data_IF_398021127142
#
_entry.id   IF_398021127142
#
_cell.length_a   1.000
_cell.length_b   1.000
_cell.length_c   1.000
_cell.angle_alpha   90.00
_cell.angle_beta   90.00
_cell.angle_gamma   90.00
#
_symmetry.space_group_name_H-M   'P 1'
#
loop_
_entity.id
_entity.type
_entity.pdbx_description
1 polymer ?
#
# COMPACT_ATOMS: atom_id res chain seq x y z
N UNK A 1 -8.95 -20.82 23.32
CA UNK A 1 -8.88 -19.68 22.57
C UNK A 1 -9.29 -19.98 20.98
N UNK A 2 -10.49 -19.13 21.02
CA UNK A 2 -10.63 -19.22 19.31
C UNK A 2 -9.16 -18.84 18.22
N UNK A 3 -8.95 -19.38 17.74
CA UNK A 3 -7.59 -19.24 16.56
C UNK A 3 -7.56 -18.12 16.00
N UNK A 4 -7.41 -16.71 15.74
CA UNK A 4 -7.38 -15.54 14.96
C UNK A 4 -7.54 -16.56 13.62
N UNK A 5 -8.62 -15.80 12.49
CA UNK A 5 -8.16 -16.36 11.32
C UNK A 5 -7.05 -15.42 10.44
N UNK A 6 -6.60 -16.27 9.68
CA UNK A 6 -5.41 -15.98 9.11
C UNK A 6 -5.69 -15.30 7.46
N UNK A 7 -5.46 -14.17 7.02
CA UNK A 7 -5.19 -13.84 5.57
C UNK A 7 -3.73 -14.15 4.94
N UNK A 8 -3.34 -15.27 3.82
CA UNK A 8 -2.51 -16.03 3.32
C UNK A 8 -2.53 -15.58 1.69
N UNK A 9 -1.56 -14.26 1.35
CA UNK A 9 -1.25 -14.19 0.16
C UNK A 9 -0.11 -15.00 -0.03
N UNK A 10 -0.17 -15.86 -1.00
CA UNK A 10 1.25 -16.56 -1.22
C UNK A 10 2.00 -16.21 -1.65
N UNK A 11 1.70 -14.54 -3.02
CA UNK A 11 3.07 -14.57 -3.23
C UNK A 11 2.57 -13.18 -4.03
N UNK A 12 2.62 -11.85 -3.37
CA UNK A 12 2.61 -10.38 -3.77
C UNK A 12 4.29 -9.77 -4.37
N UNK A 13 4.05 -9.50 -5.11
CA UNK A 13 4.95 -8.83 -5.75
C UNK A 13 4.72 -7.28 -6.58
N UNK A 14 5.10 -6.31 -4.94
CA UNK A 14 5.93 -6.51 -4.15
C UNK A 14 5.67 -5.98 -2.82
N UNK A 15 4.74 -5.25 -2.38
CA UNK A 15 4.44 -4.73 -1.38
C UNK A 15 2.93 -4.41 -1.84
N UNK A 16 1.96 -5.65 -0.73
CA UNK A 16 1.05 -5.26 -0.39
C UNK A 16 0.49 -4.89 1.12
N UNK A 17 -0.83 -3.72 0.83
CA UNK A 17 -1.82 -3.19 1.77
C UNK A 17 -2.97 -3.71 1.48
N UNK A 18 -3.16 -3.85 2.41
CA UNK A 18 -4.51 -5.03 3.01
C UNK A 18 -5.70 -3.93 3.72
N UNK A 19 -6.76 -4.05 3.07
CA UNK A 19 -8.13 -3.07 3.43
C UNK A 19 -9.50 -4.32 4.02
N UNK A 20 -9.76 -4.10 4.58
CA UNK A 20 -11.24 -4.48 5.48
C UNK A 20 -12.80 -3.41 5.40
N UNK A 21 -13.32 -3.60 4.34
CA UNK A 21 -14.46 -2.43 4.36
C UNK A 21 -14.03 -0.97 4.62
N UNK A 22 -13.31 -0.86 3.95
CA UNK A 22 -12.12 0.84 3.80
C UNK A 22 -11.11 0.66 4.83
N UNK A 23 -11.23 0.04 5.72
CA UNK A 23 -10.18 0.20 7.06
C UNK A 23 -8.93 -0.67 6.33
N UNK A 24 -7.36 -0.01 6.91
CA UNK A 24 -6.79 -0.59 7.34
C UNK A 24 -6.41 -1.72 8.10
N UNK A 25 -5.95 -2.81 7.34
CA UNK A 25 -5.52 -3.73 8.84
C UNK A 25 -4.30 -4.34 8.50
N UNK A 26 -3.42 -4.24 7.51
CA UNK A 26 -2.17 -4.52 7.53
C UNK A 26 -0.96 -4.76 6.31
N UNK A 27 -0.14 -5.26 6.40
CA UNK A 27 0.70 -4.73 4.78
C UNK A 27 1.40 -6.17 4.85
N UNK A 28 1.92 -6.31 3.81
CA UNK A 28 2.66 -7.64 3.59
C UNK A 28 3.88 -7.33 2.76
N UNK A 29 4.77 -7.45 3.23
CA UNK A 29 6.01 -6.96 2.51
C UNK A 29 7.01 -8.46 1.51
N UNK A 30 7.41 -7.94 0.83
CA UNK A 30 7.76 -9.09 0.62
C UNK A 30 9.65 -9.55 0.52
N UNK A 31 10.45 -8.17 0.79
CA UNK A 31 11.66 -8.47 1.44
C UNK A 31 12.13 -8.93 3.15
N UNK A 32 10.32 -8.99 3.53
CA UNK A 32 10.89 -9.54 4.85
C UNK A 32 10.19 -11.02 4.70
N UNK A 33 9.83 -11.28 3.14
CA UNK A 33 9.11 -12.67 3.50
C UNK A 33 7.35 -12.49 4.04
N UNK A 34 6.82 -11.49 4.40
CA UNK A 34 5.64 -11.51 4.61
C UNK A 34 4.64 -12.27 3.65
N UNK A 35 4.00 -12.84 4.11
CA UNK A 35 2.80 -13.88 3.16
C UNK A 35 1.41 -14.01 4.07
N UNK A 36 1.73 -13.48 5.70
CA UNK A 36 0.22 -13.85 6.50
C UNK A 36 0.32 -12.34 7.30
N UNK A 37 -1.29 -12.06 7.50
CA UNK A 37 -1.51 -11.42 8.57
C UNK A 37 -2.80 -11.80 9.34
N UNK A 38 -3.06 -11.57 10.59
CA UNK A 38 -3.86 -11.43 11.45
C UNK A 38 -5.55 -10.48 10.62
N UNK A 39 -6.24 -11.69 10.20
CA UNK A 39 -7.72 -11.63 9.49
C UNK A 39 -8.81 -11.14 10.37
N UNK A 40 -9.56 -10.13 10.59
CA UNK A 40 -10.36 -9.62 11.93
C UNK A 40 -11.49 -10.28 11.59
N UNK A 41 -12.46 -10.70 12.62
CA UNK A 41 -14.08 -10.95 12.37
C UNK A 41 -14.99 -10.21 11.38
N UNK A 42 -15.41 -10.36 10.37
CA UNK A 42 -16.30 -9.24 9.71
C UNK A 42 -17.36 -10.15 9.14
N UNK A 43 -18.97 -9.67 9.01
CA UNK A 43 -19.74 -9.70 8.94
C UNK A 43 -19.81 -10.91 6.96
N UNK A 44 -20.74 -11.59 6.80
CA UNK A 44 -20.72 -11.78 5.36
C UNK A 44 -21.07 -10.71 4.53
N UNK A 45 -20.40 -10.89 3.42
CA UNK A 45 -20.60 -9.68 2.29
C UNK A 45 -19.54 -8.55 2.77
N UNK A 46 -18.64 -9.02 3.27
CA UNK A 46 -17.40 -7.62 3.72
C UNK A 46 -16.54 -8.19 2.84
N UNK A 47 -15.78 -6.44 2.45
CA UNK A 47 -15.26 -6.17 0.79
C UNK A 47 -13.80 -6.51 1.32
N UNK A 48 -12.78 -6.90 0.86
CA UNK A 48 -11.71 -7.23 0.96
C UNK A 48 -10.63 -6.26 -0.47
N UNK A 49 -10.01 -5.88 0.07
CA UNK A 49 -9.23 -5.11 -0.82
C UNK A 49 -7.62 -5.09 -0.36
N UNK A 50 -6.78 -5.50 -1.85
CA UNK A 50 -5.39 -5.40 -1.72
C UNK A 50 -4.44 -4.66 -3.23
N UNK A 51 -4.22 -3.48 -2.42
CA UNK A 51 -3.60 -2.80 -2.90
C UNK A 51 -2.10 -3.08 -3.13
N UNK A 52 -1.76 -3.09 -4.52
CA UNK A 52 -0.10 -4.09 -4.31
C UNK A 52 0.50 -2.89 -4.70
N UNK A 53 2.01 -2.66 -4.59
CA UNK A 53 2.48 -1.87 -5.28
C UNK A 53 3.63 -2.41 -5.67
N UNK A 54 4.17 -2.51 -6.69
CA UNK A 54 5.01 -3.09 -7.81
C UNK A 54 6.50 -2.51 -7.33
N UNK A 55 7.38 -3.05 -6.91
CA UNK A 55 8.57 -1.98 -6.83
C UNK A 55 9.16 -2.14 -7.81
N UNK A 56 10.44 -1.76 -8.19
CA UNK A 56 11.13 -1.50 -9.05
C UNK A 56 11.14 -2.98 -10.32
N UNK A 57 11.34 -3.02 -11.43
CA UNK A 57 11.88 -4.05 -11.84
C UNK A 57 12.94 -4.92 -12.14
N UNK A 58 13.19 -6.48 -11.78
CA UNK A 58 14.49 -6.86 -12.23
C UNK A 58 15.19 -6.71 -13.47
N UNK A 59 16.22 -5.90 -13.92
CA UNK A 59 16.89 -5.96 -14.89
C UNK A 59 17.67 -6.51 -15.49
N UNK A 60 18.04 -7.55 -14.71
CA UNK A 60 19.68 -8.33 -15.14
C UNK A 60 19.53 -9.57 -13.67
N UNK A 61 20.07 -10.83 -14.75
CA UNK A 61 19.99 -12.05 -14.26
C UNK A 61 18.63 -13.18 -14.34
N UNK A 62 18.93 -14.07 -13.91
CA UNK A 62 18.10 -15.13 -14.02
C UNK A 62 16.42 -14.62 -13.38
N UNK A 63 16.39 -14.10 -12.81
CA UNK A 63 14.83 -13.53 -12.33
C UNK A 63 14.56 -12.09 -12.83
N UNK A 64 14.54 -12.20 -14.41
CA UNK A 64 14.02 -11.11 -15.42
C UNK A 64 12.72 -11.03 -15.26
N UNK A 65 12.36 -12.18 -15.46
CA UNK A 65 10.65 -12.60 -15.43
C UNK A 65 9.95 -12.01 -14.19
N UNK A 66 10.45 -11.72 -13.36
CA UNK A 66 9.66 -11.56 -12.14
C UNK A 66 8.10 -10.70 -12.44
N UNK A 67 6.98 -11.35 -12.37
CA UNK A 67 6.37 -10.87 -12.96
C UNK A 67 5.27 -10.06 -11.06
N UNK A 68 4.64 -9.30 -11.65
CA UNK A 68 4.03 -8.05 -10.41
C UNK A 68 2.72 -8.38 -10.02
N UNK A 69 1.99 -7.98 -9.00
CA UNK A 69 0.85 -7.77 -8.50
C UNK A 69 0.80 -9.16 -7.74
N UNK A 70 -0.56 -9.96 -7.61
CA UNK A 70 -0.50 -11.22 -6.82
C UNK A 70 -0.37 -12.38 -7.87
N UNK A 71 0.91 -13.30 -7.81
CA UNK A 71 0.76 -14.34 -8.56
C UNK A 71 0.75 -15.57 -8.31
N UNK A 72 0.13 -15.77 -7.26
CA UNK A 72 -0.53 -17.04 -6.61
C UNK A 72 -1.59 -16.76 -5.90
N UNK A 73 -1.82 -17.95 -5.07
CA UNK A 73 -3.51 -17.43 -4.39
C UNK A 73 -3.27 -16.88 -3.13
N UNK A 74 -4.53 -16.47 -2.80
CA UNK A 74 -5.04 -15.45 -1.48
C UNK A 74 -5.88 -17.00 -1.35
N UNK A 75 -5.66 -17.20 0.14
CA UNK A 75 -6.25 -18.13 1.24
C UNK A 75 -6.69 -17.31 2.79
N UNK A 76 -7.83 -17.94 2.81
CA UNK A 76 -8.33 -17.15 4.04
C UNK A 76 -8.13 -18.28 4.90
N UNK A 77 -7.91 -19.19 6.47
CA UNK A 77 -7.61 -19.63 7.15
C UNK A 77 -8.58 -19.35 8.24
N UNK A 78 -9.66 -19.85 8.37
CA UNK A 78 -10.09 -19.54 9.90
C UNK A 78 -10.79 -20.99 10.87
N UNK A 79 -11.12 -21.09 11.75
CA UNK A 79 -11.13 -21.83 12.81
C UNK A 79 -12.28 -22.02 12.97
N UNK A 80 -13.07 -23.34 12.73
CA UNK A 80 -14.57 -24.37 12.88
C UNK A 80 -14.23 -25.45 13.45
N UNK A 81 -14.61 -24.90 14.96
CA UNK A 81 -15.36 -25.75 15.80
C UNK A 81 -13.71 -26.06 16.41
N UNK A 82 -13.02 -25.61 16.39
CA UNK A 82 -11.17 -26.04 17.06
C UNK A 82 -10.55 -26.24 15.89
N UNK A 83 -10.80 -26.70 14.40
CA UNK A 83 -10.13 -27.09 13.40
C UNK A 83 -10.07 -26.09 12.29
N UNK A 84 -9.00 -26.27 11.80
CA UNK A 84 -8.31 -24.83 10.78
C UNK A 84 -9.14 -25.44 9.50
N UNK A 85 -9.67 -24.37 9.06
CA UNK A 85 -10.26 -24.26 7.83
C UNK A 85 -9.74 -23.36 6.73
N UNK A 86 -9.33 -23.75 5.43
CA UNK A 86 -8.33 -22.95 4.35
C UNK A 86 -9.73 -23.22 3.17
N UNK A 87 -9.74 -21.73 2.78
CA UNK A 87 -10.80 -21.32 1.08
C UNK A 87 -9.98 -20.63 0.65
N UNK A 88 -9.96 -20.47 -0.60
CA UNK A 88 -9.03 -19.88 -1.55
C UNK A 88 -9.86 -19.02 -1.88
N UNK A 89 -9.74 -17.18 -1.84
CA UNK A 89 -10.20 -16.32 -2.45
C UNK A 89 -10.24 -16.52 -3.76
N UNK A 90 -11.44 -16.43 -4.52
CA UNK A 90 -11.78 -16.31 -6.16
C UNK A 90 -12.21 -14.85 -6.44
N UNK A 91 -12.66 -14.94 -7.75
CA UNK A 91 -13.50 -13.70 -8.80
C UNK A 91 -13.21 -12.21 -8.25
N UNK A 92 -11.64 -12.40 -8.50
CA UNK A 92 -11.29 -11.04 -7.98
C UNK A 92 -11.49 -10.20 -9.31
N UNK A 93 -12.06 -8.73 -8.36
CA UNK A 93 -12.24 -7.33 -9.66
C UNK A 93 -10.65 -7.01 -9.19
N UNK A 94 -10.19 -7.01 -10.83
CA UNK A 94 -8.55 -6.02 -10.93
C UNK A 94 -8.62 -4.82 -11.20
N UNK A 95 -8.04 -3.23 -10.81
CA UNK A 95 -7.81 -2.36 -11.49
C UNK A 95 -6.42 -2.05 -11.45
N UNK A 96 -6.06 -1.25 -12.10
CA UNK A 96 -4.70 -0.95 -12.70
C UNK A 96 -5.21 0.64 -12.33
N UNK A 97 -4.50 1.09 -11.17
CA UNK A 97 -4.76 2.51 -10.91
C UNK A 97 -3.41 3.50 -11.50
N UNK A 98 -4.20 4.55 -12.31
CA UNK A 98 -3.14 5.37 -12.87
C UNK A 98 -2.24 6.55 -12.22
N UNK A 99 -0.89 5.99 -12.72
CA UNK A 99 -0.27 6.84 -12.12
C UNK A 99 0.03 8.71 -12.67
N UNK A 100 -0.87 8.71 -12.70
CA UNK A 100 -0.80 10.58 -13.54
C UNK A 100 -1.32 11.88 -12.74
N UNK A 101 -0.61 12.83 -12.78
CA UNK A 101 -1.18 13.93 -12.06
C UNK A 101 -3.04 14.39 -12.25
N UNK A 102 -3.27 13.95 -13.48
CA UNK A 102 -4.47 14.26 -13.53
C UNK A 102 -5.92 13.88 -13.34
N UNK A 103 -5.00 12.00 -12.69
CA UNK A 103 -6.02 11.07 -11.73
C UNK A 103 -6.30 12.01 -10.56
N UNK A 104 -5.08 12.18 -10.30
CA UNK A 104 -4.45 12.63 -9.04
C UNK A 104 -5.71 14.42 -8.47
N UNK A 105 -5.17 15.26 -9.31
CA UNK A 105 -5.53 16.74 -9.38
C UNK A 105 -7.04 16.71 -9.22
N UNK A 106 -8.06 15.35 -9.82
CA UNK A 106 -9.75 15.30 -10.01
C UNK A 106 -10.24 14.41 -8.79
N UNK A 107 -9.50 14.10 -7.92
CA UNK A 107 -9.89 13.85 -6.74
C UNK A 107 -10.06 14.78 -5.53
N UNK A 108 -11.47 14.59 -4.81
CA UNK A 108 -12.59 15.02 -4.02
C UNK A 108 -11.30 14.92 -2.21
N UNK A 109 -10.91 15.83 -2.17
CA UNK A 109 -9.88 16.01 -0.59
C UNK A 109 -10.81 16.42 0.27
N UNK A 110 -10.61 15.65 1.59
CA UNK A 110 -11.31 16.40 2.99
C UNK A 110 -9.94 16.39 4.08
N UNK A 111 -10.46 17.60 4.48
CA UNK A 111 -9.60 18.04 5.62
C UNK A 111 -9.30 16.48 6.72
N UNK A 112 -8.36 16.63 6.91
CA UNK A 112 -7.40 15.61 7.98
C UNK A 112 -7.17 15.70 8.92
N UNK A 113 -7.46 15.09 9.98
CA UNK A 113 -7.04 15.19 11.40
C UNK A 113 -6.22 14.63 12.20
N UNK A 114 -5.60 13.53 11.52
CA UNK A 114 -4.04 12.88 11.94
C UNK A 114 -4.25 12.23 10.50
N UNK A 115 -2.61 11.94 10.43
CA UNK A 115 -2.21 11.14 9.46
C UNK A 115 -1.95 9.47 9.54
N UNK A 116 -2.51 8.96 11.09
CA UNK A 116 -1.94 8.55 11.99
C UNK A 116 -3.41 7.76 12.42
N UNK A 117 -3.70 6.75 12.22
CA UNK A 117 -4.76 5.56 12.64
C UNK A 117 -4.56 5.61 14.47
N UNK A 118 -5.42 4.99 15.10
CA UNK A 118 -5.57 5.01 16.53
C UNK A 118 -4.24 3.83 17.12
N UNK A 119 -3.86 3.43 16.24
CA UNK A 119 -2.50 2.98 16.61
C UNK A 119 -1.51 3.19 16.19
N UNK A 120 -1.42 4.42 16.15
CA UNK A 120 -0.13 5.47 15.62
C UNK A 120 0.26 5.12 14.12
N UNK A 121 0.00 4.49 13.37
CA UNK A 121 0.10 3.70 11.69
C UNK A 121 -0.36 5.14 11.30
N UNK A 122 0.31 5.01 10.18
CA UNK A 122 0.34 5.73 8.75
C UNK A 122 -0.93 5.32 7.71
N UNK A 123 -1.77 6.56 7.66
CA UNK A 123 -2.79 6.04 7.13
C UNK A 123 -2.30 5.92 4.90
N UNK A 124 -2.77 5.00 4.56
CA UNK A 124 -2.35 4.59 3.11
C UNK A 124 -3.38 5.93 2.71
N UNK A 125 -2.68 6.30 1.96
CA UNK A 125 -4.08 7.51 1.00
C UNK A 125 -3.03 8.66 0.06
N UNK A 126 -3.87 9.20 -0.75
CA UNK A 126 -3.35 10.14 -1.41
C UNK A 126 -3.76 11.64 -0.42
N UNK A 127 -2.46 12.26 -0.65
CA UNK A 127 -2.29 13.86 0.18
C UNK A 127 -2.21 15.04 -0.73
N UNK A 128 -2.79 16.15 0.01
CA UNK A 128 -3.17 17.62 -0.82
C UNK A 128 -2.76 18.34 0.08
N UNK A 129 -1.39 19.20 -0.37
CA UNK A 129 -1.26 20.17 0.66
C UNK A 129 -0.57 21.47 0.30
N UNK A 130 -1.30 22.84 0.41
CA UNK A 130 -0.77 23.80 0.02
C UNK A 130 0.60 24.96 0.91
N UNK A 131 1.53 25.45 0.22
CA UNK A 131 1.99 26.22 1.18
C UNK A 131 2.76 27.44 0.27
N UNK A 132 2.91 28.54 0.76
CA UNK A 132 3.33 29.80 0.03
C UNK A 132 4.91 29.97 0.35
N UNK A 133 5.46 30.52 -0.48
CA UNK A 133 6.93 30.88 -0.96
C UNK A 133 7.08 32.31 -0.71
N UNK A 134 7.63 32.84 0.12
CA UNK A 134 7.71 34.50 -0.40
C UNK A 134 9.03 34.91 -0.99
N UNK A 135 9.77 34.23 -1.28
CA UNK A 135 11.27 34.19 -1.88
C UNK A 135 11.42 32.63 -2.83
N UNK A 136 10.94 32.32 -4.32
CA UNK A 136 11.50 30.60 -4.84
C UNK A 136 13.19 31.15 -4.74
N UNK A 137 13.46 29.90 -4.28
CA UNK A 137 15.00 29.56 -4.27
C UNK A 137 14.95 27.97 -4.22
N UNK A 138 16.09 27.16 -4.33
CA UNK A 138 16.10 25.63 -4.24
C UNK A 138 16.20 25.29 -3.32
N UNK A 139 15.27 24.09 -3.22
CA UNK A 139 14.78 23.76 -1.43
C UNK A 139 14.85 22.04 -1.95
N UNK A 140 14.64 21.23 -0.57
CA UNK A 140 14.47 20.17 -0.60
C UNK A 140 13.10 19.79 0.32
N UNK A 141 12.03 18.87 -0.62
CA UNK A 141 11.09 17.99 0.88
C UNK A 141 11.75 17.35 1.36
N UNK A 142 11.42 16.99 2.47
CA UNK A 142 12.05 16.23 3.38
C UNK A 142 10.86 15.13 3.69
N UNK A 143 10.77 13.66 3.56
CA UNK A 143 9.69 12.50 3.27
C UNK A 143 10.46 11.63 4.15
N UNK A 144 11.25 11.93 4.82
CA UNK A 144 12.11 10.70 5.84
C UNK A 144 11.33 9.97 6.60
N UNK A 145 9.86 10.09 7.09
CA UNK A 145 8.64 9.86 7.90
C UNK A 145 7.27 9.10 7.20
N UNK A 146 7.40 9.75 5.78
CA UNK A 146 6.39 9.66 4.96
C UNK A 146 6.08 8.33 4.38
N UNK A 147 7.37 7.00 5.09
CA UNK A 147 6.60 5.57 4.50
C UNK A 147 7.45 5.73 2.76
N UNK A 148 6.10 5.15 1.97
CA UNK A 148 6.58 5.09 0.77
C UNK A 148 5.56 5.68 -0.23
N UNK A 149 6.24 6.20 -1.23
CA UNK A 149 4.95 7.44 -1.99
C UNK A 149 5.49 7.78 -3.50
N UNK A 150 5.02 8.94 -4.16
CA UNK A 150 4.61 8.99 -4.96
C UNK A 150 4.96 10.79 -4.81
N UNK A 151 5.00 11.74 -4.94
CA UNK A 151 5.24 13.39 -4.82
C UNK A 151 5.45 13.72 -6.56
N UNK A 152 4.26 15.00 -5.86
CA UNK A 152 4.14 16.21 -7.08
C UNK A 152 4.06 17.08 -6.75
N UNK A 153 4.72 18.27 -7.20
CA UNK A 153 4.63 19.58 -6.91
C UNK A 153 4.01 20.44 -7.96
N UNK A 154 3.25 21.06 -8.17
CA UNK A 154 2.65 21.94 -8.89
C UNK A 154 2.31 21.15 -10.23
N UNK A 155 1.74 20.03 -10.29
CA UNK A 155 1.37 19.06 -11.55
C UNK A 155 3.40 18.42 -11.83
N UNK A 156 3.87 18.72 -11.68
CA UNK A 156 5.44 18.38 -11.97
C UNK A 156 5.46 16.91 -10.99
N UNK A 157 5.98 15.73 -11.86
CA UNK A 157 6.29 14.36 -10.74
C UNK A 157 7.64 14.70 -10.88
N UNK A 158 7.57 14.91 -9.11
CA UNK A 158 8.98 15.12 -8.51
C UNK A 158 10.08 13.88 -8.27
N UNK A 159 9.68 12.51 -8.16
CA UNK A 159 9.76 10.88 -8.18
C UNK A 159 9.16 10.12 -7.08
N UNK A 160 9.53 9.03 -6.32
CA UNK A 160 9.56 8.52 -5.79
C UNK A 160 10.38 8.95 -4.03
N UNK A 161 9.39 8.27 -3.05
CA UNK A 161 10.12 8.48 -1.49
C UNK A 161 10.12 7.35 -1.36
N UNK A 162 11.07 6.74 -0.40
CA UNK A 162 11.19 5.77 0.73
C UNK A 162 11.71 6.05 1.54
N UNK A 163 11.01 5.67 3.28
CA UNK A 163 11.75 5.85 4.53
C UNK A 163 12.72 4.93 5.04
N UNK A 164 12.72 3.83 4.12
CA UNK A 164 14.20 3.78 4.22
C UNK A 164 15.41 3.38 3.08
N UNK A 165 15.35 4.73 2.33
CA UNK A 165 16.19 5.41 1.30
C UNK A 165 15.68 4.16 -0.17
N UNK A 166 16.62 4.64 -0.96
CA UNK A 166 17.93 5.73 -0.84
C UNK A 166 16.88 6.78 -1.23
N UNK A 167 15.60 7.57 -1.19
CA UNK A 167 15.04 8.56 -1.72
C UNK A 167 14.38 8.73 -0.63
N UNK A 168 14.70 9.69 0.41
CA UNK A 168 14.19 10.61 1.78
C UNK A 168 13.79 11.84 1.01
N UNK A 169 14.62 12.69 0.44
CA UNK A 169 14.79 14.27 0.02
C UNK A 169 14.39 14.14 -1.57
N UNK A 170 13.32 15.13 -1.84
CA UNK A 170 13.30 15.39 -3.11
C UNK A 170 13.63 16.63 -3.75
N UNK A 171 14.29 17.35 -4.43
CA UNK A 171 14.79 18.44 -4.65
C UNK A 171 14.16 19.34 -5.22
N UNK A 172 13.39 20.82 -5.42
CA UNK A 172 12.96 21.29 -5.57
C UNK A 172 13.31 22.34 -6.08
N UNK A 173 13.56 23.13 -7.77
CA UNK A 173 14.42 23.95 -8.05
C UNK A 173 13.20 25.39 -7.83
#
# INVERSE_FOLDING_TARGET
MKTPSLLTVNDAHDYAQVFLDGKYIGKLDRRNGEKQLEFPACPKGARLDILVEAMGRINFGRAIKDFKGITQSVELTVDIDGRPFTCNLKDWEVYNLEDTYDFYKNMKFQPIGSLKDELGQRIPGCYRATFKVNKPSDTFLNFETWGKGLVYVNGHAMGRIWEIGPQQTLYIP
#
